data_IF_608601315386
#
_entry.id   IF_608601315386
#
_cell.length_a   1.000
_cell.length_b   1.000
_cell.length_c   1.000
_cell.angle_alpha   90.00
_cell.angle_beta   90.00
_cell.angle_gamma   90.00
#
_symmetry.space_group_name_H-M   'P 1'
#
loop_
_entity.id
_entity.type
_entity.pdbx_description
1 polymer ?
#
# COMPACT_ATOMS: atom_id res chain seq x y z
N UNK A 1 17.86 -92.26 25.43
CA UNK A 1 18.53 -90.70 25.07
C UNK A 1 17.52 -90.28 23.35
N UNK A 2 17.56 -89.11 24.04
CA UNK A 2 16.54 -87.74 23.37
C UNK A 2 17.39 -86.35 23.20
N UNK A 3 17.25 -86.40 21.23
CA UNK A 3 17.93 -85.21 21.30
C UNK A 3 17.38 -84.69 20.51
N UNK A 4 17.04 -83.17 21.44
CA UNK A 4 15.84 -81.91 21.35
C UNK A 4 16.83 -81.54 20.31
N UNK A 5 16.41 -80.89 18.69
CA UNK A 5 17.19 -80.33 18.28
C UNK A 5 16.25 -79.14 18.33
N UNK A 6 16.82 -78.13 18.94
CA UNK A 6 16.39 -76.52 18.30
C UNK A 6 16.56 -75.58 17.44
N UNK A 7 15.84 -75.60 16.26
CA UNK A 7 16.04 -74.36 15.21
C UNK A 7 15.73 -73.17 15.55
N UNK A 8 16.84 -72.67 15.82
CA UNK A 8 16.58 -71.29 15.77
C UNK A 8 16.64 -70.60 14.46
N UNK A 9 15.08 -70.22 14.11
CA UNK A 9 14.87 -69.05 13.06
C UNK A 9 15.46 -67.93 13.08
N UNK A 10 16.72 -67.18 11.89
CA UNK A 10 17.11 -66.35 12.05
C UNK A 10 16.58 -65.24 11.17
N UNK A 11 16.17 -64.46 11.59
CA UNK A 11 15.16 -63.15 10.50
C UNK A 11 16.09 -63.05 9.89
N UNK A 12 15.84 -62.91 8.35
CA UNK A 12 16.06 -62.53 6.91
C UNK A 12 16.89 -60.72 6.98
N UNK A 13 18.12 -60.80 6.42
CA UNK A 13 18.56 -59.24 6.63
C UNK A 13 17.07 -58.29 5.88
N UNK A 14 16.17 -58.92 4.98
CA UNK A 14 15.33 -58.64 3.86
C UNK A 14 14.16 -57.83 4.99
N UNK A 15 14.28 -58.43 5.98
CA UNK A 15 12.77 -58.02 6.64
C UNK A 15 12.72 -56.23 7.07
N UNK A 16 14.67 -56.50 7.93
CA UNK A 16 14.96 -55.04 8.38
C UNK A 16 15.20 -54.14 7.45
N UNK A 17 15.38 -54.29 6.81
CA UNK A 17 15.03 -53.08 5.07
C UNK A 17 13.84 -52.48 4.89
N UNK A 18 12.98 -53.56 4.79
CA UNK A 18 11.27 -52.97 4.73
C UNK A 18 10.78 -52.36 5.88
N UNK A 19 11.34 -52.12 7.24
CA UNK A 19 10.59 -51.40 8.22
C UNK A 19 11.19 -50.97 8.51
N UNK A 20 12.47 -50.60 7.67
CA UNK A 20 13.02 -48.83 8.22
C UNK A 20 12.53 -47.72 6.71
N UNK A 21 12.34 -48.52 5.59
CA UNK A 21 11.59 -47.91 4.61
C UNK A 21 9.85 -47.86 4.59
N UNK A 22 9.29 -48.04 5.79
CA UNK A 22 8.09 -48.17 5.76
C UNK A 22 8.17 -47.03 7.08
N UNK A 23 8.98 -47.21 7.83
CA UNK A 23 8.99 -45.70 8.95
C UNK A 23 9.60 -44.71 8.42
N UNK A 24 10.28 -44.40 7.42
CA UNK A 24 10.90 -43.22 6.60
C UNK A 24 9.77 -42.57 5.63
N UNK A 25 8.93 -43.52 4.39
CA UNK A 25 7.56 -43.20 4.07
C UNK A 25 6.75 -42.20 5.45
N UNK A 26 6.51 -43.06 6.46
CA UNK A 26 5.38 -42.42 6.93
C UNK A 26 5.48 -41.31 7.88
N UNK A 27 6.71 -40.66 7.99
CA UNK A 27 7.38 -39.30 8.58
C UNK A 27 7.49 -37.86 7.34
N UNK A 28 7.50 -38.80 6.03
CA UNK A 28 7.37 -37.97 5.03
C UNK A 28 5.99 -37.42 4.62
N UNK A 29 5.04 -38.36 4.81
CA UNK A 29 3.60 -37.86 4.54
C UNK A 29 3.05 -37.32 5.72
N UNK A 30 3.42 -37.09 7.12
CA UNK A 30 3.01 -36.29 8.09
C UNK A 30 4.24 -34.92 7.77
N UNK A 31 4.61 -34.50 7.35
CA UNK A 31 5.50 -33.28 7.31
C UNK A 31 4.71 -32.67 5.79
N UNK A 32 4.63 -32.98 5.15
CA UNK A 32 3.90 -32.64 3.66
C UNK A 32 2.48 -32.61 4.26
N UNK A 33 1.70 -33.18 4.98
CA UNK A 33 0.21 -33.18 5.13
C UNK A 33 0.10 -31.60 6.10
N UNK A 34 1.08 -31.36 6.98
CA UNK A 34 1.47 -30.29 7.81
C UNK A 34 1.47 -29.24 7.53
N UNK A 35 1.99 -28.94 5.65
CA UNK A 35 2.16 -27.42 5.23
C UNK A 35 0.92 -27.44 4.09
N UNK A 36 -0.31 -28.17 3.88
CA UNK A 36 -1.42 -28.13 3.28
C UNK A 36 -2.32 -27.42 4.20
N UNK A 37 -2.28 -27.86 5.48
CA UNK A 37 -2.86 -27.49 6.28
C UNK A 37 -3.32 -25.94 7.04
N UNK A 38 -1.96 -24.73 6.92
CA UNK A 38 -1.75 -23.46 7.26
C UNK A 38 -2.14 -22.55 6.24
N UNK A 39 -2.57 -22.76 4.87
CA UNK A 39 -3.38 -21.74 4.22
C UNK A 39 -4.70 -21.30 4.45
N UNK A 40 -4.41 -20.02 5.36
CA UNK A 40 -5.41 -19.35 5.41
C UNK A 40 -6.12 -18.93 4.79
N UNK A 41 -7.27 -18.69 4.46
CA UNK A 41 -8.19 -18.17 3.59
C UNK A 41 -7.39 -16.79 3.45
N UNK A 42 -6.70 -16.60 2.10
CA UNK A 42 -6.55 -14.94 1.76
C UNK A 42 -8.37 -14.16 1.82
N UNK A 43 -8.57 -13.87 2.74
CA UNK A 43 -9.85 -12.63 2.49
C UNK A 43 -9.31 -11.60 1.79
N UNK A 44 -9.83 -12.07 0.22
CA UNK A 44 -9.82 -10.55 -0.48
C UNK A 44 -10.50 -9.35 -0.25
N UNK A 45 -9.93 -8.29 0.24
CA UNK A 45 -10.46 -7.35 0.38
C UNK A 45 -12.01 -7.05 -0.31
N UNK A 46 -12.87 -6.94 0.04
CA UNK A 46 -14.75 -6.31 0.06
C UNK A 46 -14.35 -5.09 -1.15
N UNK A 47 -14.14 -5.40 -2.13
CA UNK A 47 -14.22 -3.79 -3.29
C UNK A 47 -15.17 -2.70 -2.76
N UNK A 48 -16.53 -3.10 -2.80
CA UNK A 48 -17.39 -2.16 -2.15
C UNK A 48 -17.70 -1.59 -0.91
N UNK A 49 -17.12 -1.80 -0.02
CA UNK A 49 -16.58 -1.74 0.86
C UNK A 49 -15.74 -0.76 1.49
N UNK A 50 -14.60 -1.11 -0.05
CA UNK A 50 -13.63 -0.03 0.43
C UNK A 50 -13.73 1.03 -0.51
N UNK A 51 -14.85 1.06 -1.33
CA UNK A 51 -14.85 2.07 -1.50
C UNK A 51 -15.68 3.18 -0.88
N UNK A 52 -16.78 2.52 -0.12
CA UNK A 52 -17.89 3.21 0.51
C UNK A 52 -16.87 3.92 1.45
N UNK A 53 -15.60 3.11 2.19
CA UNK A 53 -14.98 3.61 2.98
C UNK A 53 -13.94 4.47 3.04
N UNK A 54 -13.66 4.67 0.90
CA UNK A 54 -12.98 6.08 0.88
C UNK A 54 -13.57 7.03 0.42
N UNK A 55 -14.56 6.80 0.63
CA UNK A 55 -15.72 7.78 0.16
C UNK A 55 -15.73 9.13 1.29
N UNK A 56 -15.66 8.52 2.34
CA UNK A 56 -15.11 9.27 3.42
C UNK A 56 -14.07 9.61 4.37
N UNK A 57 -13.74 10.09 5.77
CA UNK A 57 -12.83 10.02 6.27
C UNK A 57 -12.63 8.58 6.98
N UNK A 58 -12.14 7.85 6.08
CA UNK A 58 -12.36 6.40 6.87
C UNK A 58 -10.99 6.24 8.02
N UNK A 59 -10.60 7.16 8.57
CA UNK A 59 -9.58 6.96 9.57
C UNK A 59 -10.44 7.33 10.69
N UNK A 60 -11.47 7.53 10.90
CA UNK A 60 -12.39 7.85 11.75
C UNK A 60 -13.51 6.91 12.18
N UNK A 61 -13.22 5.91 11.43
CA UNK A 61 -14.91 5.13 10.92
C UNK A 61 -14.05 3.87 10.94
N UNK A 62 -14.35 3.28 12.44
CA UNK A 62 -13.13 2.15 12.69
C UNK A 62 -13.62 0.58 11.76
N UNK A 63 -14.98 0.50 11.39
CA UNK A 63 -15.12 -1.04 10.43
C UNK A 63 -14.39 -0.29 9.24
N UNK A 64 -14.24 0.69 9.24
CA UNK A 64 -13.26 0.94 7.48
C UNK A 64 -11.64 0.93 7.75
N UNK A 65 -10.86 1.47 8.87
CA UNK A 65 -9.88 1.06 9.06
C UNK A 65 -9.21 -0.21 8.49
N UNK A 66 -9.20 -1.06 9.09
CA UNK A 66 -8.74 -2.16 8.84
C UNK A 66 -8.93 -2.45 7.51
N UNK A 67 -9.86 -2.39 6.90
CA UNK A 67 -10.28 -2.58 5.61
C UNK A 67 -9.30 -1.89 4.10
N UNK A 68 -8.86 -0.32 4.81
CA UNK A 68 -8.21 0.15 4.17
C UNK A 68 -7.16 -0.07 4.43
N UNK A 69 -6.30 -0.24 5.64
CA UNK A 69 -5.14 -0.26 5.70
C UNK A 69 -4.71 -1.69 4.81
N UNK A 70 -5.77 -2.50 4.95
CA UNK A 70 -5.10 -4.11 4.21
C UNK A 70 -5.31 -3.80 2.69
N UNK A 71 -5.90 -2.73 2.36
CA UNK A 71 -5.69 -3.00 0.77
C UNK A 71 -4.63 -1.62 0.73
N UNK A 72 -4.09 -1.02 1.49
CA UNK A 72 -2.83 0.14 0.77
C UNK A 72 -1.54 -1.15 1.16
N UNK A 73 -1.59 -1.98 2.13
CA UNK A 73 -0.58 -2.83 2.39
C UNK A 73 -0.51 -4.16 1.14
N UNK A 74 -1.75 -4.16 0.86
CA UNK A 74 -1.23 -5.06 -0.60
C UNK A 74 -1.08 -4.45 -2.34
N UNK A 75 -1.62 -3.13 -2.00
CA UNK A 75 -1.05 -2.11 -3.55
C UNK A 75 0.68 -2.08 -2.70
N UNK A 76 0.83 -1.76 -1.59
CA UNK A 76 2.12 -1.83 -1.57
C UNK A 76 3.36 -2.99 -2.03
N UNK A 77 2.69 -3.93 -1.34
CA UNK A 77 3.38 -5.29 -2.20
C UNK A 77 2.81 -5.83 -3.90
N UNK A 78 2.33 -4.85 -4.39
CA UNK A 78 1.99 -5.10 -5.90
C UNK A 78 0.93 -5.91 -6.43
N UNK A 79 0.18 -6.16 -5.20
CA UNK A 79 -1.32 -6.70 -5.22
C UNK A 79 -2.40 -5.63 -6.08
N UNK A 80 -3.05 -6.27 -6.86
CA UNK A 80 -4.42 -5.97 -7.47
C UNK A 80 -5.02 -4.84 -6.35
N UNK A 81 -5.54 -3.60 -7.20
CA UNK A 81 -6.45 -2.89 -6.12
C UNK A 81 -7.84 -3.38 -6.36
N UNK A 82 -8.82 -4.02 -5.22
CA UNK A 82 -10.25 -4.39 -5.34
C UNK A 82 -11.02 -3.55 -5.98
N UNK A 83 -11.54 -4.00 -7.19
CA UNK A 83 -13.08 -3.28 -7.90
C UNK A 83 -14.37 -3.11 -7.28
N UNK A 84 -15.24 -2.50 -7.19
CA UNK A 84 -16.45 -2.53 -6.83
C UNK A 84 -17.29 -2.35 -8.49
N UNK A 85 -18.36 -3.93 -8.35
CA UNK A 85 -18.90 -4.10 -9.36
C UNK A 85 -20.51 -3.48 -9.12
N UNK A 86 -20.79 -2.87 -8.19
CA UNK A 86 -22.26 -2.50 -7.62
C UNK A 86 -23.02 -1.74 -8.75
N UNK A 87 -22.05 -1.80 -10.12
CA UNK A 87 -23.35 -0.98 -11.19
C UNK A 87 -23.15 0.19 -10.89
N UNK A 88 -22.81 1.36 -11.55
CA UNK A 88 -23.14 2.29 -11.80
C UNK A 88 -21.57 3.18 -11.83
N UNK A 89 -21.67 4.56 -12.12
CA UNK A 89 -20.30 5.18 -12.00
C UNK A 89 -20.04 5.76 -11.10
N UNK A 90 -19.49 4.97 -9.80
CA UNK A 90 -19.11 4.79 -8.39
C UNK A 90 -17.64 3.93 -8.80
N UNK A 91 -16.33 4.67 -8.62
CA UNK A 91 -15.28 3.58 -8.59
C UNK A 91 -14.27 4.10 -7.72
N UNK A 92 -13.15 3.01 -7.20
CA UNK A 92 -11.64 3.61 -6.45
C UNK A 92 -10.97 2.56 -7.83
N UNK A 93 -9.75 3.30 -7.95
CA UNK A 93 -8.68 2.85 -8.58
C UNK A 93 -7.40 3.17 -8.05
N UNK A 94 -6.43 2.23 -7.96
CA UNK A 94 -4.89 2.86 -7.50
C UNK A 94 -4.28 2.96 -8.71
N UNK A 95 -3.42 4.14 -8.46
CA UNK A 95 -2.29 4.52 -9.36
C UNK A 95 -0.62 4.75 -9.02
N UNK A 96 0.24 4.10 -9.28
CA UNK A 96 1.43 4.39 -8.57
C UNK A 96 2.18 5.63 -9.35
N UNK A 97 2.41 6.67 -8.57
CA UNK A 97 3.47 7.50 -8.62
C UNK A 97 4.67 7.63 -8.83
N UNK A 98 4.99 8.24 -9.64
CA UNK A 98 6.91 8.73 -9.62
C UNK A 98 6.78 9.97 -8.97
N UNK A 99 7.96 10.40 -8.68
CA UNK A 99 8.38 11.41 -8.09
C UNK A 99 8.12 12.59 -8.42
N UNK A 100 7.86 12.92 -9.87
CA UNK A 100 7.64 14.06 -10.36
C UNK A 100 6.49 14.60 -10.05
N UNK A 101 5.32 13.23 -10.40
CA UNK A 101 4.09 13.21 -10.35
C UNK A 101 3.53 13.70 -8.91
N UNK A 102 4.21 13.53 -7.45
CA UNK A 102 3.68 13.90 -6.40
C UNK A 102 3.30 14.95 -5.98
N UNK A 103 2.06 15.41 -5.52
CA UNK A 103 1.54 16.45 -5.32
C UNK A 103 2.99 17.45 -3.98
N UNK A 104 2.42 18.88 -5.26
CA UNK A 104 3.57 19.92 -5.20
C UNK A 104 4.03 20.32 -3.28
N UNK A 105 3.45 20.13 -2.80
CA UNK A 105 3.55 20.54 -1.09
C UNK A 105 4.43 19.18 -0.65
N UNK A 106 4.61 17.94 -1.01
CA UNK A 106 4.96 16.54 -0.40
C UNK A 106 6.61 16.47 -1.24
N UNK A 107 6.74 17.06 -2.54
CA UNK A 107 7.79 16.97 -3.54
C UNK A 107 8.81 17.65 -3.45
N UNK A 108 10.18 16.96 -3.13
CA UNK A 108 11.20 17.67 -2.71
C UNK A 108 12.08 17.60 -3.96
N UNK A 109 13.10 18.07 -4.97
CA UNK A 109 13.91 18.10 -5.49
C UNK A 109 15.18 18.53 -5.15
N UNK A 110 16.67 17.82 -5.69
CA UNK A 110 17.68 18.20 -5.60
C UNK A 110 18.53 18.39 -6.96
N UNK A 111 19.56 19.04 -6.85
CA UNK A 111 20.33 18.95 -8.18
C UNK A 111 21.78 17.57 -7.98
N UNK A 112 21.69 16.97 -8.50
CA UNK A 112 23.46 15.98 -8.88
C UNK A 112 24.11 16.46 -8.98
N UNK A 113 25.46 15.81 -8.67
CA UNK A 113 26.58 16.57 -9.15
C UNK A 113 26.86 16.14 -10.66
N UNK A 114 25.91 16.00 -11.32
CA UNK A 114 26.18 16.08 -13.24
C UNK A 114 25.04 17.16 -13.56
N UNK A 115 24.21 17.83 -12.87
CA UNK A 115 23.62 19.41 -13.08
C UNK A 115 21.79 18.49 -13.43
N UNK A 116 21.72 17.01 -12.95
CA UNK A 116 20.44 16.06 -12.95
C UNK A 116 19.14 16.78 -11.94
N UNK A 117 18.31 17.59 -11.70
CA UNK A 117 17.02 17.49 -10.92
C UNK A 117 16.58 16.27 -10.52
N UNK A 118 16.85 15.94 -9.34
CA UNK A 118 16.32 14.54 -8.47
C UNK A 118 15.26 15.15 -8.13
N UNK A 119 14.19 14.17 -7.97
CA UNK A 119 13.06 14.42 -7.56
C UNK A 119 12.88 13.30 -6.25
N UNK A 120 12.21 13.93 -5.04
CA UNK A 120 11.82 12.25 -4.16
C UNK A 120 9.73 12.85 -3.62
N UNK A 121 9.48 11.44 -3.67
CA UNK A 121 8.34 12.20 -2.78
C UNK A 121 7.93 10.82 -1.95
N UNK A 122 7.37 10.95 -0.75
CA UNK A 122 7.52 10.22 0.26
C UNK A 122 5.97 9.40 -0.11
N UNK A 123 5.26 9.76 -1.08
CA UNK A 123 4.09 8.67 -1.58
C UNK A 123 4.55 7.78 -2.39
N UNK A 124 4.11 6.47 -2.49
CA UNK A 124 4.62 5.61 -3.85
C UNK A 124 3.10 5.25 -5.00
N UNK A 125 2.06 6.13 -4.38
CA UNK A 125 0.88 5.60 -5.40
C UNK A 125 -0.35 6.65 -4.67
N UNK A 126 -1.45 6.58 -5.37
CA UNK A 126 -2.59 7.38 -5.33
C UNK A 126 -3.63 6.54 -5.74
N UNK A 127 -4.88 6.77 -4.48
CA UNK A 127 -5.81 6.11 -4.96
C UNK A 127 -6.62 7.32 -5.49
N UNK A 128 -7.74 6.82 -6.56
CA UNK A 128 -8.46 7.88 -7.02
C UNK A 128 -9.89 7.45 -6.84
N UNK A 129 -10.84 8.49 -6.22
CA UNK A 129 -11.95 7.72 -5.75
C UNK A 129 -13.20 8.84 -6.81
N UNK A 130 -14.26 8.13 -7.08
CA UNK A 130 -15.62 8.24 -8.22
C UNK A 130 -16.62 8.36 -7.52
N UNK A 131 -17.19 9.32 -7.04
CA UNK A 131 -18.47 8.40 -7.21
C UNK A 131 -20.05 9.69 -7.58
N UNK A 132 -20.84 8.77 -8.46
CA UNK A 132 -21.44 9.36 -9.41
C UNK A 132 -20.74 9.63 -10.84
N UNK A 133 -19.89 9.27 -11.09
CA UNK A 133 -19.04 10.05 -12.04
C UNK A 133 -18.08 11.23 -11.72
N UNK A 134 -18.34 12.08 -10.35
CA UNK A 134 -17.65 13.29 -10.15
C UNK A 134 -16.19 12.16 -9.35
N UNK A 135 -15.49 13.02 -9.87
CA UNK A 135 -13.93 13.04 -8.83
C UNK A 135 -14.27 13.53 -7.59
N UNK A 136 -13.96 12.69 -6.47
CA UNK A 136 -14.43 12.80 -5.57
C UNK A 136 -13.40 12.72 -4.37
N UNK A 137 -12.33 11.91 -4.53
CA UNK A 137 -11.03 12.30 -3.68
C UNK A 137 -10.02 11.62 -4.26
N UNK A 138 -8.51 12.04 -3.35
CA UNK A 138 -7.25 11.12 -3.96
C UNK A 138 -7.04 10.97 -2.71
N UNK A 139 -6.74 9.67 -2.72
CA UNK A 139 -6.11 9.56 -1.30
C UNK A 139 -4.48 8.84 -1.52
N UNK A 140 -2.85 9.44 -1.18
CA UNK A 140 -1.79 9.67 -1.30
C UNK A 140 -1.53 8.69 -0.01
N UNK A 141 -0.51 7.60 -0.97
CA UNK A 141 -0.16 6.46 0.14
C UNK A 141 0.78 5.83 0.02
N UNK A 142 1.94 5.88 1.37
CA UNK A 142 3.12 5.32 1.45
C UNK A 142 3.54 3.86 1.82
N UNK A 143 4.36 3.35 1.22
CA UNK A 143 4.45 1.87 1.65
C UNK A 143 4.84 1.03 3.04
N UNK A 144 5.12 2.56 4.02
CA UNK A 144 4.90 2.54 5.33
C UNK A 144 3.69 2.43 5.76
N UNK A 145 2.35 2.71 5.18
CA UNK A 145 0.72 2.99 5.72
C UNK A 145 0.60 4.04 6.00
N UNK A 146 1.61 5.27 5.88
CA UNK A 146 1.09 6.68 6.09
C UNK A 146 0.41 6.85 4.58
N UNK A 147 -0.99 7.70 4.89
CA UNK A 147 -1.54 8.38 4.06
C UNK A 147 -2.12 9.44 4.47
N UNK A 148 -2.78 10.47 3.27
CA UNK A 148 -3.17 11.52 3.15
C UNK A 148 -4.54 12.03 2.13
N UNK A 149 -5.33 12.74 2.60
CA UNK A 149 -6.99 12.52 1.66
C UNK A 149 -6.67 14.05 1.09
N UNK A 150 -6.44 14.28 -0.36
CA UNK A 150 -7.21 15.36 -1.07
C UNK A 150 -8.60 15.18 -0.94
N UNK A 151 -9.01 15.80 -0.95
CA UNK A 151 -10.86 16.00 -0.69
C UNK A 151 -10.89 16.63 -2.11
N UNK A 152 -11.90 16.54 -3.36
CA UNK A 152 -12.07 17.48 -4.35
C UNK A 152 -13.06 18.24 -4.13
N UNK A 153 -13.31 18.90 -5.10
CA UNK A 153 -14.68 20.02 -5.02
C UNK A 153 -15.74 19.34 -4.74
N UNK A 154 -16.17 18.18 -5.10
CA UNK A 154 -17.34 17.70 -5.19
C UNK A 154 -17.93 17.51 -3.70
N UNK A 155 -16.90 16.64 -3.22
CA UNK A 155 -16.33 16.19 -1.75
C UNK A 155 -16.76 17.46 -0.98
N UNK A 156 -15.98 18.41 -1.27
CA UNK A 156 -15.72 19.33 -0.21
C UNK A 156 -17.09 19.99 -0.30
N UNK A 157 -17.98 20.33 -1.76
CA UNK A 157 -19.24 20.52 -1.62
C UNK A 157 -20.27 20.03 -0.92
N UNK A 158 -20.44 18.96 -0.91
CA UNK A 158 -21.44 17.21 -0.30
C UNK A 158 -21.13 17.45 1.07
N UNK A 159 -20.31 17.92 2.05
CA UNK A 159 -19.50 17.93 3.16
C UNK A 159 -19.38 19.18 4.22
N UNK A 160 -19.98 20.28 2.99
CA UNK A 160 -20.07 21.62 3.41
C UNK A 160 -20.45 22.18 4.63
N UNK A 161 -20.29 21.92 5.79
CA UNK A 161 -20.78 22.44 7.19
C UNK A 161 -21.29 21.46 8.55
N UNK A 162 -20.71 20.28 7.64
CA UNK A 162 -20.40 19.20 8.21
C UNK A 162 -19.01 18.37 9.03
N UNK A 163 -18.72 19.00 10.13
CA UNK A 163 -17.53 18.83 10.86
C UNK A 163 -17.20 18.00 11.17
N UNK A 164 -15.53 17.26 11.08
CA UNK A 164 -15.04 15.73 11.31
C UNK A 164 -15.14 14.98 10.46
N UNK A 165 -15.81 15.35 9.29
CA UNK A 165 -16.33 13.86 8.27
C UNK A 165 -14.85 14.07 6.96
N UNK A 166 -14.40 15.57 6.78
CA UNK A 166 -12.80 15.41 5.93
C UNK A 166 -11.74 15.77 7.09
N UNK A 167 -10.69 14.97 6.32
CA UNK A 167 -9.32 15.39 7.28
C UNK A 167 -9.00 16.37 6.40
N UNK A 168 -8.94 17.85 7.10
CA UNK A 168 -7.97 18.93 6.62
C UNK A 168 -6.72 18.96 6.11
N UNK A 169 -6.32 18.18 6.47
CA UNK A 169 -4.56 17.69 6.70
C UNK A 169 -3.55 18.24 5.17
N UNK A 170 -4.26 17.80 4.22
CA UNK A 170 -4.26 18.21 2.44
C UNK A 170 -3.63 19.83 2.64
N UNK A 171 -4.48 20.13 1.97
CA UNK A 171 -5.11 21.37 2.10
C UNK A 171 -3.71 22.48 3.21
N UNK A 172 -4.20 21.88 4.51
CA UNK A 172 -3.08 22.71 4.90
C UNK A 172 -1.47 22.44 4.76
N UNK A 173 -1.50 21.71 4.46
CA UNK A 173 0.18 21.27 3.67
C UNK A 173 0.50 22.08 2.50
N UNK A 174 -1.32 22.07 1.52
CA UNK A 174 -0.71 22.83 0.57
C UNK A 174 -0.50 24.27 0.80
N UNK A 175 -1.80 24.80 1.65
CA UNK A 175 -1.42 26.65 2.43
C UNK A 175 -0.28 26.75 2.45
N UNK A 176 0.41 25.77 3.49
CA UNK A 176 1.82 26.05 4.13
C UNK A 176 2.84 26.06 2.74
N UNK A 177 3.22 25.35 2.41
CA UNK A 177 3.54 25.03 0.88
C UNK A 177 3.50 26.63 0.11
N UNK A 178 2.43 26.51 -0.43
CA UNK A 178 2.15 28.06 -1.08
C UNK A 178 2.60 29.70 -0.54
N UNK A 179 2.42 29.60 0.74
CA UNK A 179 3.28 30.40 1.48
C UNK A 179 4.55 29.98 1.41
N UNK A 180 5.27 29.46 1.00
CA UNK A 180 6.79 29.38 1.59
C UNK A 180 7.30 29.34 0.21
N UNK A 181 6.21 29.02 -0.94
CA UNK A 181 6.80 29.31 -2.27
C UNK A 181 6.55 30.46 -3.01
N UNK A 182 5.66 31.26 -2.54
CA UNK A 182 5.65 32.56 -2.56
C UNK A 182 6.84 33.65 -2.24
N UNK A 183 7.15 33.58 -0.91
CA UNK A 183 8.48 33.73 -0.56
C UNK A 183 9.42 33.05 -0.90
N UNK A 184 9.66 32.21 -1.57
CA UNK A 184 10.97 31.56 -2.23
C UNK A 184 11.10 32.86 -3.49
N UNK A 185 10.41 32.68 -4.48
CA UNK A 185 9.57 33.31 -5.84
C UNK A 185 10.51 34.88 -6.13
N UNK A 186 9.04 35.36 -4.48
CA UNK A 186 9.79 36.70 -4.14
C UNK A 186 11.46 36.76 -3.97
N UNK A 187 11.91 36.13 -3.08
CA UNK A 187 13.24 36.42 -3.03
C UNK A 187 13.96 36.06 -4.20
N UNK A 188 14.03 35.23 -4.93
CA UNK A 188 14.60 34.95 -6.64
C UNK A 188 14.53 36.34 -7.23
N UNK A 189 13.29 36.80 -7.46
CA UNK A 189 13.13 38.12 -8.18
C UNK A 189 13.83 39.26 -7.37
N UNK A 190 14.04 39.69 -6.00
CA UNK A 190 14.76 40.22 -5.88
C UNK A 190 15.89 40.12 -5.87
N UNK A 191 16.58 39.25 -5.98
CA UNK A 191 18.10 38.93 -5.88
C UNK A 191 18.02 38.96 -7.60
N UNK A 192 17.81 39.00 -8.12
CA UNK A 192 17.75 39.22 -10.11
C UNK A 192 17.27 40.94 -10.62
N UNK A 193 16.97 41.40 -9.58
CA UNK A 193 17.02 43.02 -9.64
C UNK A 193 18.03 43.56 -9.61
N UNK A 194 18.49 43.15 -7.89
CA UNK A 194 19.84 43.56 -7.28
C UNK A 194 21.03 43.00 -8.46
N UNK A 195 20.81 41.80 -9.12
CA UNK A 195 22.10 41.49 -9.89
C UNK A 195 21.70 42.47 -11.19
N UNK A 196 21.02 42.62 -12.08
CA UNK A 196 20.46 43.83 -12.43
C UNK A 196 21.28 45.18 -12.45
N UNK A 197 20.96 45.66 -11.14
CA UNK A 197 21.66 46.91 -10.84
C UNK A 197 23.04 46.95 -10.53
N UNK A 198 23.69 45.86 -10.04
CA UNK A 198 25.31 46.02 -9.64
C UNK A 198 25.84 45.80 -10.70
N UNK A 199 25.58 45.61 -12.38
CA UNK A 199 26.40 45.46 -13.63
C UNK A 199 26.76 46.42 -14.26
N UNK A 200 26.68 47.53 -13.48
CA UNK A 200 27.63 49.42 -13.84
C UNK A 200 28.28 49.29 -13.62
N UNK A 201 29.43 49.21 -14.14
CA UNK A 201 31.16 49.42 -14.20
C UNK A 201 31.78 49.70 -15.57
#
# INVERSE_FOLDING_TARGET
MKTHFSTVIQPSSQFRRFVRFVRLAACSGLVLGLWLGLSAPAHAVDGCKLLLCMAGNWKNISQCEPTVRQALRDAARGRGWPSCDMGGSSASANQYVAPQQCAPQYRTSWEDRNGNIIYSCPYSGVIHVAIEGQAWSRTWWSPSGDSVVEWLPAAKAAFAGTPGVMDDQFDRDYAAWAISEQGRLAAESAAEAASAQGGGW
#
